data_IF_373909812162
#
_entry.id   IF_373909812162
#
_cell.length_a   1.000
_cell.length_b   1.000
_cell.length_c   1.000
_cell.angle_alpha   90.00
_cell.angle_beta   90.00
_cell.angle_gamma   90.00
#
_symmetry.space_group_name_H-M   'P 1'
#
loop_
_entity.id
_entity.type
_entity.pdbx_description
1 polymer ?
#
# COMPACT_ATOMS: atom_id res chain seq x y z
N UNK A 1 -23.86 36.97 -0.02
CA UNK A 1 -24.14 35.75 -1.00
C UNK A 1 -22.92 34.86 0.07
N UNK A 2 -23.28 34.14 0.56
CA UNK A 2 -21.80 33.20 1.06
C UNK A 2 -21.63 32.08 -0.07
N UNK A 3 -20.65 33.14 -0.25
CA UNK A 3 -19.85 31.77 -1.24
C UNK A 3 -18.93 30.34 -0.50
N UNK A 4 -20.02 29.05 -0.43
CA UNK A 4 -19.43 28.12 -0.52
C UNK A 4 -18.18 27.32 -1.08
N UNK A 5 -16.98 27.46 0.17
CA UNK A 5 -15.53 26.73 -0.24
C UNK A 5 -16.51 25.44 -0.77
N UNK A 6 -16.32 24.97 -1.83
CA UNK A 6 -16.40 23.58 -2.82
C UNK A 6 -14.95 22.78 -1.68
N UNK A 7 -15.19 22.29 -0.55
CA UNK A 7 -14.61 21.14 0.04
C UNK A 7 -13.69 20.30 -1.09
N UNK A 8 -12.06 20.81 -1.38
CA UNK A 8 -11.82 20.00 -2.55
C UNK A 8 -11.48 18.74 -2.02
N UNK A 9 -11.85 17.40 -2.81
CA UNK A 9 -12.23 16.59 -2.19
C UNK A 9 -10.51 15.60 -2.75
N UNK A 10 -9.70 15.53 -1.44
CA UNK A 10 -8.55 14.66 -1.55
C UNK A 10 -8.64 13.58 -1.34
N UNK A 11 -9.61 12.67 -1.75
CA UNK A 11 -10.00 11.52 -1.03
C UNK A 11 -8.70 11.10 -2.41
N UNK A 12 -7.98 9.69 -2.24
CA UNK A 12 -7.15 8.92 -2.96
C UNK A 12 -7.93 8.15 -3.73
N UNK A 13 -8.94 7.38 -3.57
CA UNK A 13 -10.11 6.84 -4.13
C UNK A 13 -11.12 6.71 -3.25
N UNK A 14 -12.39 6.17 -3.97
CA UNK A 14 -13.93 5.76 -2.93
C UNK A 14 -13.61 5.24 -1.86
N UNK A 15 -12.37 4.44 -1.51
CA UNK A 15 -11.98 3.78 -0.30
C UNK A 15 -11.21 4.50 0.30
N UNK A 16 -10.29 5.21 -0.24
CA UNK A 16 -9.12 5.59 0.36
C UNK A 16 -9.19 7.13 0.75
N UNK A 17 -9.04 7.72 1.91
CA UNK A 17 -9.03 8.91 2.07
C UNK A 17 -7.90 9.16 2.13
N UNK A 18 -7.41 10.76 1.96
CA UNK A 18 -6.36 11.07 1.94
C UNK A 18 -5.19 10.96 3.33
N UNK A 19 -6.28 10.93 4.63
CA UNK A 19 -5.36 11.29 5.97
C UNK A 19 -5.16 9.44 5.95
N UNK A 20 -5.79 8.71 5.84
CA UNK A 20 -5.36 6.96 5.86
C UNK A 20 -4.36 7.08 4.89
N UNK A 21 -4.10 7.09 3.58
CA UNK A 21 -3.20 7.00 2.66
C UNK A 21 -1.74 7.78 3.39
N UNK A 22 -1.97 8.73 4.04
CA UNK A 22 -0.71 9.36 4.71
C UNK A 22 -0.40 9.13 6.14
N UNK A 23 -1.02 7.86 6.56
CA UNK A 23 -0.83 7.88 8.52
C UNK A 23 0.05 7.45 8.63
N UNK A 24 0.68 7.34 9.81
CA UNK A 24 1.86 6.90 10.63
C UNK A 24 2.01 7.23 11.62
N UNK A 25 1.90 6.59 12.53
CA UNK A 25 2.18 6.54 14.27
C UNK A 25 3.30 7.11 14.84
N UNK A 26 4.90 6.47 13.64
CA UNK A 26 5.94 7.01 13.91
C UNK A 26 6.00 8.42 13.62
N UNK A 27 5.71 8.91 12.13
CA UNK A 27 5.36 10.35 11.65
C UNK A 27 5.16 11.03 12.90
N UNK A 28 3.94 10.93 13.44
CA UNK A 28 2.91 11.44 14.43
C UNK A 28 4.15 11.37 15.53
N UNK A 29 4.74 10.75 16.16
CA UNK A 29 5.43 10.09 17.36
C UNK A 29 6.60 11.18 17.43
N UNK A 30 7.43 11.43 16.19
CA UNK A 30 8.67 12.41 15.95
C UNK A 30 8.87 12.96 15.07
N UNK A 31 7.28 13.28 14.87
CA UNK A 31 6.67 14.80 14.20
C UNK A 31 7.27 15.14 12.96
N UNK A 32 7.67 14.00 12.23
CA UNK A 32 8.18 13.99 10.70
C UNK A 32 6.57 14.37 9.90
N UNK A 33 6.92 15.59 8.60
CA UNK A 33 5.78 15.69 7.72
C UNK A 33 5.83 15.07 6.65
N UNK A 34 4.57 13.95 6.89
CA UNK A 34 4.64 12.96 5.66
C UNK A 34 3.36 13.64 4.88
N UNK A 35 4.03 14.63 3.76
CA UNK A 35 3.09 15.05 3.08
C UNK A 35 3.33 14.19 2.10
N UNK A 36 2.97 14.24 0.74
CA UNK A 36 2.91 13.48 -0.39
C UNK A 36 3.26 14.70 -1.26
N UNK A 37 3.97 14.98 -2.46
CA UNK A 37 3.77 15.75 -3.75
C UNK A 37 2.45 15.50 -4.15
N UNK A 38 2.43 16.49 -5.53
CA UNK A 38 1.10 16.49 -6.57
C UNK A 38 1.48 14.96 -7.36
N UNK A 39 3.00 14.90 -7.56
CA UNK A 39 3.24 13.62 -8.60
C UNK A 39 2.88 12.25 -7.24
N UNK A 40 3.28 12.22 -5.95
CA UNK A 40 2.84 11.14 -5.47
C UNK A 40 1.27 10.83 -5.49
N UNK A 41 0.73 12.01 -5.39
CA UNK A 41 -0.84 11.70 -4.98
C UNK A 41 -1.21 11.41 -6.34
N UNK A 42 -0.99 11.62 -7.56
CA UNK A 42 -1.00 10.95 -8.91
C UNK A 42 -0.66 9.50 -8.55
N UNK A 43 0.77 9.39 -8.65
CA UNK A 43 0.87 7.59 -8.66
C UNK A 43 0.25 6.86 -7.31
N UNK A 44 -0.12 7.60 -6.08
CA UNK A 44 -1.28 6.91 -4.93
C UNK A 44 -2.53 6.94 -6.22
N UNK A 45 -3.37 7.35 -6.28
CA UNK A 45 -4.64 7.22 -7.15
C UNK A 45 -4.74 5.91 -8.15
N UNK A 46 -3.32 6.16 -8.61
CA UNK A 46 -2.83 4.76 -9.80
C UNK A 46 -3.17 3.88 -9.14
N UNK A 47 -2.46 3.72 -8.26
CA UNK A 47 -2.29 1.80 -7.36
C UNK A 47 -3.47 1.92 -6.80
N UNK A 48 -4.35 2.79 -5.86
CA UNK A 48 -5.23 2.73 -5.39
C UNK A 48 -6.54 2.60 -6.75
N UNK A 49 -6.59 3.42 -7.87
CA UNK A 49 -7.82 2.36 -8.91
C UNK A 49 -7.26 1.24 -9.29
N UNK A 50 -6.06 0.50 -9.34
CA UNK A 50 -5.40 -0.13 -10.89
C UNK A 50 -5.57 -1.58 -9.35
N UNK A 51 -5.35 -1.27 -8.38
CA UNK A 51 -5.29 -2.30 -7.22
C UNK A 51 -6.10 -2.65 -6.11
N UNK A 52 -6.26 -1.44 -5.36
CA UNK A 52 -7.10 -1.58 -3.98
C UNK A 52 -8.56 -1.39 -4.45
N UNK A 53 -8.63 -0.46 -5.23
CA UNK A 53 -10.51 -0.66 -5.42
C UNK A 53 -10.83 -1.58 -6.23
N UNK A 54 -10.26 -2.43 -7.45
CA UNK A 54 -10.96 -3.92 -7.57
C UNK A 54 -10.71 -4.58 -6.70
N UNK A 55 -9.56 -5.30 -5.54
CA UNK A 55 -9.61 -5.79 -4.83
C UNK A 55 -10.52 -5.39 -3.68
N UNK A 56 -11.07 -4.60 -3.29
CA UNK A 56 -11.84 -3.94 -1.82
C UNK A 56 -13.44 -4.84 -2.81
N UNK A 57 -13.48 -3.88 -4.23
CA UNK A 57 -15.07 -4.66 -4.62
C UNK A 57 -15.24 -5.94 -4.49
N UNK A 58 -13.85 -6.86 -5.06
CA UNK A 58 -14.09 -8.13 -5.04
C UNK A 58 -13.78 -9.13 -2.89
N UNK A 59 -13.47 -7.83 -2.01
CA UNK A 59 -13.29 -8.90 -0.98
C UNK A 59 -14.69 -8.72 -0.31
N UNK A 60 -15.23 -7.51 -0.84
CA UNK A 60 -17.21 -7.22 -0.17
C UNK A 60 -16.71 -6.84 0.89
N UNK A 61 -15.87 -6.21 1.68
CA UNK A 61 -15.60 -5.87 2.99
C UNK A 61 -14.66 -5.33 3.84
N UNK A 62 -14.59 -4.56 4.06
CA UNK A 62 -13.43 -3.19 4.80
C UNK A 62 -12.04 -3.97 4.37
N UNK A 63 -10.72 -3.15 3.73
CA UNK A 63 -9.50 -3.59 4.01
C UNK A 63 -8.51 -2.74 4.64
N UNK A 64 -7.90 -2.83 5.71
CA UNK A 64 -6.81 -1.53 6.14
C UNK A 64 -6.10 -0.99 5.22
N UNK A 65 -5.55 0.22 5.16
CA UNK A 65 -4.18 0.41 4.97
C UNK A 65 -3.63 0.08 5.70
N UNK A 66 -2.83 -0.50 5.78
CA UNK A 66 -1.14 -0.64 6.90
C UNK A 66 -0.36 0.67 6.82
N UNK A 67 0.23 0.99 5.76
CA UNK A 67 1.11 2.18 5.07
C UNK A 67 0.58 2.33 3.64
N UNK A 68 1.09 3.49 3.41
CA UNK A 68 0.60 3.54 1.79
C UNK A 68 1.71 4.98 1.62
N UNK A 69 1.09 6.33 1.47
CA UNK A 69 2.57 7.11 1.35
C UNK A 69 3.46 6.91 2.40
N UNK A 70 4.97 7.17 2.35
CA UNK A 70 6.02 7.72 3.53
C UNK A 70 6.91 8.39 2.63
N UNK A 71 6.86 9.91 3.00
CA UNK A 71 8.10 10.41 2.92
C UNK A 71 9.51 9.81 3.41
N UNK A 72 11.36 10.09 2.77
CA UNK A 72 12.30 9.72 2.15
C UNK A 72 12.62 9.69 4.54
N UNK A 73 12.24 10.57 4.92
CA UNK A 73 12.71 11.01 6.20
C UNK A 73 11.92 10.04 7.21
N UNK A 74 10.26 9.77 6.75
CA UNK A 74 9.90 8.50 7.94
C UNK A 74 10.40 7.10 7.45
N UNK A 75 10.29 6.79 6.00
CA UNK A 75 10.83 5.75 5.47
C UNK A 75 12.34 5.25 6.30
N UNK A 76 13.47 6.36 6.35
CA UNK A 76 14.44 6.30 6.91
C UNK A 76 13.79 6.03 8.34
N UNK A 77 13.33 6.56 8.59
CA UNK A 77 13.22 6.56 10.69
C UNK A 77 12.72 4.69 10.81
N UNK A 78 11.73 4.21 9.78
CA UNK A 78 11.37 3.27 10.25
C UNK A 78 12.13 1.99 10.03
N UNK A 79 13.62 2.15 9.02
CA UNK A 79 14.33 1.33 8.94
C UNK A 79 14.16 0.41 7.25
N UNK A 80 13.21 1.56 6.30
CA UNK A 80 12.36 0.76 5.16
C UNK A 80 13.98 1.51 3.96
N UNK A 81 13.67 0.07 3.43
CA UNK A 81 14.80 0.25 1.86
C UNK A 81 14.57 1.39 1.52
N UNK A 82 16.23 1.59 0.96
CA UNK A 82 16.04 3.44 -0.18
C UNK A 82 15.66 3.20 -1.33
N UNK A 83 15.01 2.35 -1.55
CA UNK A 83 13.99 1.82 -3.25
C UNK A 83 12.80 1.46 -2.86
N UNK A 84 12.78 1.83 -2.03
CA UNK A 84 11.06 1.84 -1.47
C UNK A 84 9.82 2.14 -2.60
N UNK A 85 9.24 1.69 -2.59
CA UNK A 85 8.07 2.15 -4.03
C UNK A 85 6.87 2.94 -2.98
N UNK A 86 6.74 2.72 -1.68
CA UNK A 86 6.29 3.94 -0.58
C UNK A 86 6.67 5.19 -0.86
N UNK A 87 7.92 6.01 -1.08
CA UNK A 87 8.23 6.65 -0.96
C UNK A 87 8.07 7.44 -2.27
N UNK A 88 7.86 6.85 -3.65
CA UNK A 88 7.48 7.47 -4.58
C UNK A 88 5.43 7.49 -4.95
N UNK A 89 5.02 6.65 -3.92
CA UNK A 89 3.46 6.45 -3.61
C UNK A 89 2.85 5.22 -4.42
N UNK A 90 3.91 4.76 -5.61
CA UNK A 90 3.50 3.75 -5.54
C UNK A 90 2.97 2.14 -5.45
N UNK A 91 2.95 1.85 -3.65
CA UNK A 91 2.95 0.49 -3.08
C UNK A 91 1.52 0.86 -1.93
N UNK A 92 0.98 0.09 -1.59
CA UNK A 92 0.34 0.17 -0.53
C UNK A 92 0.49 -1.17 0.51
N UNK A 93 0.55 -1.13 1.58
CA UNK A 93 0.27 -2.30 2.68
C UNK A 93 -1.02 -2.24 3.19
N UNK A 94 -1.42 -3.45 2.90
CA UNK A 94 -2.92 -3.50 3.28
C UNK A 94 -3.06 -4.85 3.84
N UNK A 95 -4.15 -5.20 4.66
CA UNK A 95 -4.84 -6.35 5.39
C UNK A 95 -6.19 -6.51 5.43
N UNK A 96 -6.53 -7.63 5.19
CA UNK A 96 -8.09 -8.32 5.15
C UNK A 96 -8.88 -7.67 7.17
N UNK A 97 -9.92 -7.08 6.84
CA UNK A 97 -10.88 -6.32 7.99
C UNK A 97 -11.98 -7.70 7.94
N UNK A 98 -12.18 -8.20 7.14
CA UNK A 98 -13.61 -9.26 7.09
C UNK A 98 -13.35 -10.41 6.69
N UNK A 99 -14.70 -11.61 5.88
CA UNK A 99 -14.83 -12.80 6.45
C UNK A 99 -13.20 -13.20 5.60
N UNK A 100 -12.83 -13.07 3.96
CA UNK A 100 -11.89 -13.39 3.09
C UNK A 100 -10.54 -13.01 4.20
N UNK A 101 -9.54 -14.22 4.20
CA UNK A 101 -7.94 -13.89 4.53
C UNK A 101 -7.00 -13.10 4.08
N UNK A 102 -5.91 -12.52 4.48
CA UNK A 102 -5.14 -12.15 3.90
C UNK A 102 -4.20 -12.80 2.62
N UNK A 103 -4.83 -14.41 2.69
CA UNK A 103 -4.07 -15.05 2.09
C UNK A 103 -4.69 -15.72 0.61
N UNK A 104 -6.58 -14.97 0.64
CA UNK A 104 -7.58 -15.07 -0.34
C UNK A 104 -7.17 -13.66 -1.07
N UNK A 105 -6.94 -12.32 -0.57
CA UNK A 105 -6.58 -11.20 -1.15
C UNK A 105 -5.53 -11.12 -2.08
N UNK A 106 -4.26 -12.05 -1.40
CA UNK A 106 -2.88 -11.98 -1.92
C UNK A 106 -3.89 -12.98 -3.24
N UNK A 107 -3.85 -14.22 -3.38
CA UNK A 107 -4.56 -15.13 -4.47
C UNK A 107 -5.26 -14.50 -5.72
N UNK A 108 -6.01 -13.45 -5.25
CA UNK A 108 -6.99 -12.66 -5.98
C UNK A 108 -6.24 -11.48 -6.70
N UNK A 109 -4.95 -10.98 -6.13
CA UNK A 109 -4.15 -9.86 -6.47
C UNK A 109 -3.42 -10.89 -7.61
N UNK A 110 -2.52 -11.71 -7.58
CA UNK A 110 -1.81 -12.73 -8.38
C UNK A 110 -2.71 -12.85 -9.45
N UNK A 111 -3.72 -13.45 -9.14
CA UNK A 111 -4.49 -14.22 -10.28
C UNK A 111 -5.48 -12.86 -11.38
N UNK A 112 -5.92 -11.99 -10.70
CA UNK A 112 -6.74 -11.27 -11.41
C UNK A 112 -6.48 -9.97 -11.22
N UNK A 113 -5.49 -9.05 -11.07
CA UNK A 113 -4.91 -7.70 -11.74
C UNK A 113 -3.45 -7.70 -11.92
N UNK A 114 -3.13 -6.40 -12.60
CA UNK A 114 -1.76 -6.52 -12.79
C UNK A 114 -0.86 -5.52 -11.73
N UNK A 115 0.07 -5.63 -11.28
CA UNK A 115 0.84 -5.19 -10.37
C UNK A 115 2.50 -5.12 -10.92
N UNK A 116 3.11 -4.32 -10.07
CA UNK A 116 4.86 -4.00 -10.43
C UNK A 116 5.76 -5.52 -9.37
N UNK A 117 4.79 -5.52 -8.19
CA UNK A 117 5.36 -6.01 -6.81
C UNK A 117 4.24 -6.70 -5.97
N UNK A 118 4.39 -7.99 -5.78
CA UNK A 118 3.25 -8.45 -4.92
C UNK A 118 4.22 -9.10 -3.32
N UNK A 119 4.10 -8.85 -2.09
CA UNK A 119 5.21 -9.84 -1.42
C UNK A 119 3.80 -10.38 -0.50
N UNK A 120 4.00 -11.42 -0.17
CA UNK A 120 3.00 -12.09 1.01
C UNK A 120 4.52 -11.86 2.21
N UNK A 121 3.48 -11.09 3.29
CA UNK A 121 5.18 -9.88 3.86
C UNK A 121 4.49 -11.21 5.31
N UNK A 122 5.33 -11.50 6.10
CA UNK A 122 5.67 -12.88 6.70
C UNK A 122 4.35 -14.04 6.56
N UNK A 123 3.70 -13.97 7.96
CA UNK A 123 2.67 -15.12 8.53
C UNK A 123 3.19 -16.65 8.39
N UNK A 124 2.34 -17.47 7.75
CA UNK A 124 2.47 -19.03 7.75
C UNK A 124 2.19 -18.81 6.20
N UNK A 125 2.01 -20.44 5.66
CA UNK A 125 1.68 -20.85 4.74
C UNK A 125 0.61 -20.76 4.08
N UNK A 126 -0.34 -20.69 4.68
CA UNK A 126 -1.65 -20.11 4.69
C UNK A 126 -2.46 -18.68 4.34
N UNK A 127 -1.56 -17.71 5.32
CA UNK A 127 -2.26 -16.44 5.41
C UNK A 127 -1.09 -15.65 5.63
N UNK A 128 -0.33 -14.48 5.13
CA UNK A 128 0.33 -13.08 5.29
C UNK A 128 -0.02 -12.59 6.64
N UNK A 129 0.81 -11.87 6.84
CA UNK A 129 0.62 -10.72 8.41
C UNK A 129 -0.31 -9.77 7.61
N UNK A 130 0.45 -9.00 6.37
CA UNK A 130 0.07 -8.06 5.55
C UNK A 130 0.27 -8.50 4.32
N UNK A 131 -0.13 -7.88 3.16
CA UNK A 131 -0.18 -7.86 1.87
C UNK A 131 0.84 -6.67 1.28
N UNK A 132 1.77 -6.62 0.85
CA UNK A 132 2.80 -5.54 -0.20
C UNK A 132 2.18 -5.76 -1.56
N UNK A 133 1.54 -4.40 -1.79
CA UNK A 133 1.61 -4.51 -3.65
C UNK A 133 1.80 -3.29 -3.86
N UNK A 134 2.04 -3.20 -5.46
CA UNK A 134 3.04 -2.14 -5.97
C UNK A 134 2.49 -1.83 -7.52
N UNK A 135 2.32 -0.98 -8.14
CA UNK A 135 1.86 -0.66 -9.11
C UNK A 135 2.82 0.65 -9.57
N UNK A 136 3.46 0.59 -10.94
CA UNK A 136 3.55 1.94 -11.44
C UNK A 136 3.44 2.28 -12.79
N UNK A 137 3.33 1.42 -13.68
CA UNK A 137 2.68 1.73 -14.90
C UNK A 137 2.63 0.17 -15.81
N UNK A 138 1.66 -0.31 -16.81
CA UNK A 138 1.09 -1.04 -18.00
C UNK A 138 2.59 -1.95 -18.57
N UNK A 139 3.29 -0.82 -18.38
CA UNK A 139 5.23 -1.06 -19.32
C UNK A 139 5.83 -1.47 -18.77
N UNK A 140 5.51 -0.44 -17.01
CA UNK A 140 7.02 -1.08 -16.31
C UNK A 140 6.87 -2.26 -15.19
N UNK A 141 5.64 -2.49 -15.33
CA UNK A 141 5.19 -3.38 -14.11
C UNK A 141 6.23 -4.76 -14.11
N UNK A 142 7.11 -5.19 -12.97
CA UNK A 142 7.74 -6.46 -13.29
C UNK A 142 7.29 -7.48 -12.93
N UNK A 143 5.79 -7.66 -12.37
CA UNK A 143 5.13 -8.98 -12.25
C UNK A 143 5.71 -10.16 -11.19
N UNK A 144 6.43 -9.08 -9.98
CA UNK A 144 7.06 -9.77 -9.10
C UNK A 144 6.50 -10.29 -8.19
N UNK A 145 6.61 -11.99 -7.76
CA UNK A 145 6.11 -12.08 -6.34
C UNK A 145 7.18 -12.66 -5.45
N UNK A 146 6.76 -12.47 -4.57
CA UNK A 146 7.89 -12.33 -3.15
C UNK A 146 7.42 -13.29 -1.66
N UNK A 147 7.85 -13.62 -1.08
CA UNK A 147 7.83 -13.93 0.45
C UNK A 147 9.30 -13.31 0.87
N UNK A 148 8.23 -12.66 1.65
CA UNK A 148 9.22 -12.09 3.12
C UNK A 148 9.29 -12.71 4.48
N UNK A 149 10.55 -13.48 4.63
CA UNK A 149 10.69 -14.17 5.74
C UNK A 149 11.75 -13.88 6.81
N UNK A 150 11.79 -13.74 8.36
CA UNK A 150 12.54 -13.25 8.74
C UNK A 150 13.56 -14.59 9.15
N UNK A 151 15.02 -13.88 9.13
CA UNK A 151 16.31 -14.79 9.41
C UNK A 151 17.36 -13.99 10.18
N UNK A 152 17.06 -14.50 11.76
CA UNK A 152 17.39 -13.85 12.56
C UNK A 152 16.92 -12.22 12.87
N UNK A 153 17.56 -11.11 13.35
CA UNK A 153 16.99 -9.87 13.29
C UNK A 153 17.27 -9.15 11.60
N UNK A 154 17.22 -10.37 10.27
CA UNK A 154 17.61 -9.28 8.86
C UNK A 154 15.65 -9.64 8.19
N UNK A 155 15.45 -9.31 7.53
CA UNK A 155 14.33 -9.83 6.37
C UNK A 155 14.71 -10.27 5.24
N UNK A 156 14.27 -11.29 4.54
CA UNK A 156 14.46 -11.80 3.25
C UNK A 156 13.49 -12.27 2.16
N UNK A 157 13.81 -11.66 1.31
CA UNK A 157 12.89 -11.83 0.63
C UNK A 157 13.04 -13.28 -0.65
N UNK A 158 12.20 -13.70 -0.72
CA UNK A 158 11.80 -15.09 -1.56
C UNK A 158 10.80 -14.93 -2.83
N UNK A 159 11.59 -15.15 -3.97
CA UNK A 159 10.40 -15.32 -4.93
C UNK A 159 9.97 -16.54 -5.26
N UNK A 160 8.95 -16.03 -5.51
CA UNK A 160 7.40 -17.41 -5.03
C UNK A 160 6.65 -17.86 -6.34
#
# INVERSE_FOLDING_TARGET
MKKTKSKVDNSISKNISYKEATYSQTANKLKIKNVPTETHLKNMKVVAEKVFQPLREWADHPIRINSMYRCEELNTAIGGSLKSQHINGYAIDCSSMGKKTNGELFEYIKENLEFDQLIWEFGNDESPKWIHVSYVSKKSNRNRILRAKYRGSSVTYHII
#
